data_IF_965100030106
#
_entry.id   IF_965100030106
#
_cell.length_a   1.000
_cell.length_b   1.000
_cell.length_c   1.000
_cell.angle_alpha   90.00
_cell.angle_beta   90.00
_cell.angle_gamma   90.00
#
_symmetry.space_group_name_H-M   'P 1'
#
loop_
_entity.id
_entity.type
_entity.pdbx_description
1 polymer ?
#
# COMPACT_ATOMS: atom_id res chain seq x y z
N UNK A 1 11.63 30.04 -12.92
CA UNK A 1 12.18 27.98 -12.63
C UNK A 1 12.59 28.50 -11.22
N UNK A 2 12.63 27.16 -10.51
CA UNK A 2 13.51 27.00 -9.52
C UNK A 2 14.87 26.26 -9.55
N UNK A 3 16.01 26.57 -7.95
CA UNK A 3 16.78 25.99 -8.28
C UNK A 3 17.47 24.59 -7.94
N UNK A 4 17.72 24.25 -8.99
CA UNK A 4 18.07 22.30 -8.86
C UNK A 4 18.93 22.30 -7.43
N UNK A 5 19.76 23.62 -6.71
CA UNK A 5 20.69 22.96 -5.92
C UNK A 5 19.96 23.54 -4.32
N UNK A 6 19.26 24.17 -4.58
CA UNK A 6 18.73 24.70 -3.20
C UNK A 6 17.25 25.00 -2.99
N UNK A 7 16.36 25.22 -4.23
CA UNK A 7 14.88 24.93 -4.50
C UNK A 7 14.71 26.30 -4.23
N UNK A 8 15.70 27.55 -4.31
CA UNK A 8 14.96 28.81 -4.49
C UNK A 8 14.17 29.27 -5.46
N UNK A 9 13.14 29.89 -5.82
CA UNK A 9 12.63 30.40 -6.65
C UNK A 9 13.52 31.67 -7.50
N UNK A 10 13.90 31.02 -8.42
CA UNK A 10 14.76 32.09 -9.63
C UNK A 10 14.03 32.78 -10.69
N UNK A 11 13.80 33.79 -10.94
CA UNK A 11 13.62 34.88 -11.74
C UNK A 11 13.64 34.57 -13.19
N UNK A 12 12.79 34.67 -13.80
CA UNK A 12 13.05 34.82 -15.44
C UNK A 12 14.10 36.11 -15.93
N UNK A 13 15.45 35.11 -16.32
CA UNK A 13 16.75 36.37 -16.83
C UNK A 13 17.51 36.14 -15.91
N UNK A 14 17.55 35.65 -14.78
CA UNK A 14 18.59 35.61 -14.04
C UNK A 14 20.36 34.51 -14.29
N UNK A 15 21.32 34.80 -14.30
CA UNK A 15 22.34 33.59 -14.38
C UNK A 15 23.14 33.21 -13.34
N UNK A 16 22.12 33.18 -12.25
CA UNK A 16 22.73 32.58 -10.89
C UNK A 16 21.82 32.95 -9.40
N UNK A 17 21.62 31.69 -9.23
CA UNK A 17 20.28 31.41 -7.78
C UNK A 17 20.83 32.70 -7.27
N UNK A 18 20.15 33.74 -6.80
CA UNK A 18 20.53 34.90 -5.70
C UNK A 18 20.47 34.27 -4.23
N UNK A 19 20.24 33.03 -3.45
CA UNK A 19 20.36 32.28 -2.65
C UNK A 19 21.40 31.60 -2.22
N UNK A 20 21.84 30.48 -3.53
CA UNK A 20 23.08 29.49 -3.13
C UNK A 20 24.28 29.99 -3.82
N UNK A 21 24.33 31.01 -4.96
CA UNK A 21 25.25 31.22 -6.05
C UNK A 21 25.08 30.49 -7.47
N UNK A 22 24.64 29.46 -7.61
CA UNK A 22 24.60 28.55 -8.18
C UNK A 22 23.92 28.75 -9.59
N UNK A 23 25.10 28.75 -10.85
CA UNK A 23 24.39 28.71 -11.75
C UNK A 23 23.23 28.53 -12.86
N UNK A 24 22.73 29.25 -13.27
CA UNK A 24 21.47 28.78 -13.69
C UNK A 24 21.10 29.00 -15.25
N UNK A 25 21.40 27.54 -15.87
CA UNK A 25 21.23 26.96 -17.26
C UNK A 25 20.29 27.86 -18.29
N UNK A 26 20.50 28.91 -18.70
CA UNK A 26 19.32 29.37 -19.73
C UNK A 26 19.37 28.89 -21.36
N UNK A 27 18.00 29.06 -21.96
CA UNK A 27 18.20 28.46 -23.08
C UNK A 27 18.79 29.27 -24.18
N UNK A 28 18.80 30.30 -23.85
CA UNK A 28 19.28 31.79 -25.04
C UNK A 28 21.19 31.36 -24.71
N UNK A 29 21.73 30.80 -23.55
CA UNK A 29 22.75 30.63 -23.77
C UNK A 29 23.57 29.17 -24.43
N UNK A 30 22.84 28.15 -24.41
CA UNK A 30 22.84 27.15 -25.46
C UNK A 30 23.38 27.70 -27.21
N UNK A 31 22.58 28.32 -27.65
CA UNK A 31 22.23 29.00 -29.15
C UNK A 31 23.15 29.94 -29.49
N UNK A 32 23.92 30.52 -28.92
CA UNK A 32 25.45 30.93 -28.94
C UNK A 32 26.64 30.18 -29.01
N UNK A 33 26.63 29.17 -28.29
CA UNK A 33 27.77 28.19 -28.34
C UNK A 33 28.11 27.61 -29.41
N UNK A 34 26.62 26.91 -29.89
CA UNK A 34 26.61 26.29 -31.27
C UNK A 34 27.45 27.32 -32.62
N UNK A 35 26.66 28.51 -32.54
CA UNK A 35 27.13 29.69 -33.51
C UNK A 35 28.40 29.39 -34.11
N UNK A 36 29.18 29.24 -32.93
CA UNK A 36 30.22 29.79 -32.72
C UNK A 36 31.57 28.59 -33.10
N UNK A 37 30.54 27.40 -32.99
CA UNK A 37 31.55 25.94 -33.35
C UNK A 37 31.11 25.98 -34.86
N UNK A 38 30.72 26.66 -35.68
CA UNK A 38 30.21 26.24 -36.82
C UNK A 38 31.09 26.68 -37.94
N UNK A 39 31.92 28.21 -37.40
CA UNK A 39 32.76 29.18 -38.40
C UNK A 39 34.31 28.41 -38.64
N UNK A 40 34.67 27.02 -37.71
CA UNK A 40 36.19 26.92 -37.66
C UNK A 40 35.79 25.71 -38.42
N UNK A 41 35.00 24.80 -39.06
CA UNK A 41 35.52 23.12 -39.63
C UNK A 41 35.86 23.59 -41.47
N UNK A 42 36.96 23.09 -41.82
CA UNK A 42 36.82 23.41 -43.44
C UNK A 42 36.23 22.13 -44.10
N UNK A 43 35.84 22.76 -45.75
CA UNK A 43 34.92 22.08 -45.77
C UNK A 43 35.43 21.32 -47.13
N UNK A 44 34.99 19.81 -46.58
CA UNK A 44 35.14 18.59 -47.59
C UNK A 44 34.60 18.33 -48.55
N UNK A 45 34.99 18.74 -50.06
CA UNK A 45 34.17 18.30 -51.33
C UNK A 45 33.84 16.70 -51.19
N UNK A 46 32.40 16.69 -51.88
CA UNK A 46 31.65 15.17 -51.79
C UNK A 46 31.62 14.90 -53.62
N UNK A 47 32.28 13.60 -53.95
CA UNK A 47 32.17 13.60 -55.26
C UNK A 47 30.43 12.55 -55.12
N UNK A 48 29.64 12.56 -56.36
CA UNK A 48 28.43 11.88 -56.35
C UNK A 48 28.51 10.08 -56.50
N UNK A 49 27.65 10.07 -56.21
CA UNK A 49 26.87 8.28 -56.15
C UNK A 49 24.92 8.00 -56.89
N UNK A 50 24.78 8.59 -57.62
CA UNK A 50 23.38 8.89 -58.28
C UNK A 50 22.75 7.55 -57.86
N UNK A 51 23.28 6.16 -57.81
CA UNK A 51 22.24 4.89 -58.47
C UNK A 51 22.41 4.26 -57.04
N UNK A 52 22.85 4.80 -55.85
CA UNK A 52 22.47 3.56 -54.18
C UNK A 52 21.09 4.18 -54.00
N UNK A 53 20.45 5.56 -54.18
CA UNK A 53 20.04 5.50 -53.68
C UNK A 53 18.44 5.25 -54.16
N UNK A 54 17.81 5.25 -55.05
CA UNK A 54 16.80 4.71 -55.53
C UNK A 54 16.44 3.38 -55.22
N UNK A 55 17.56 2.36 -54.86
CA UNK A 55 17.38 0.84 -54.22
C UNK A 55 16.79 1.09 -52.90
N UNK A 56 17.72 1.60 -52.23
CA UNK A 56 17.56 1.85 -50.61
C UNK A 56 15.80 2.36 -50.61
N UNK A 57 15.53 3.57 -51.33
CA UNK A 57 14.16 3.97 -50.90
C UNK A 57 13.18 2.94 -51.73
N UNK A 58 13.32 1.72 -52.50
CA UNK A 58 11.96 1.49 -52.80
C UNK A 58 12.21 -0.16 -51.47
N UNK A 59 13.00 0.04 -50.93
CA UNK A 59 13.76 -1.37 -50.17
C UNK A 59 12.72 -0.59 -48.83
N UNK A 60 13.04 1.01 -48.74
CA UNK A 60 12.56 1.08 -47.06
C UNK A 60 10.84 1.20 -47.41
N UNK A 61 10.25 1.69 -48.88
CA UNK A 61 8.88 1.47 -49.09
C UNK A 61 8.23 0.55 -48.63
N UNK A 62 9.23 -0.83 -49.06
CA UNK A 62 8.44 -1.68 -48.77
C UNK A 62 8.32 -2.35 -47.67
N UNK A 63 9.45 -2.23 -46.78
CA UNK A 63 9.32 -2.19 -45.37
C UNK A 63 8.72 -1.52 -44.36
N UNK A 64 8.04 -0.52 -44.76
CA UNK A 64 7.20 0.46 -44.49
C UNK A 64 5.71 -0.07 -44.46
N UNK A 65 5.53 -0.37 -45.76
CA UNK A 65 3.96 -1.11 -46.12
C UNK A 65 3.91 -2.84 -45.60
N UNK A 66 5.15 -3.71 -45.45
CA UNK A 66 4.97 -4.75 -44.51
C UNK A 66 4.89 -4.15 -42.83
N UNK A 67 5.48 -3.18 -42.53
CA UNK A 67 5.34 -2.66 -40.96
C UNK A 67 3.66 -2.14 -40.97
N UNK A 68 2.89 -1.46 -41.88
CA UNK A 68 1.98 -1.37 -42.00
C UNK A 68 0.86 -2.34 -41.72
N UNK A 69 1.09 -3.25 -42.66
CA UNK A 69 0.37 -4.72 -42.72
C UNK A 69 0.27 -5.60 -41.46
N UNK A 70 1.57 -5.53 -40.84
CA UNK A 70 1.84 -6.34 -39.71
C UNK A 70 0.83 -5.68 -38.37
N UNK A 71 1.12 -3.82 -38.64
CA UNK A 71 0.06 -3.39 -37.28
C UNK A 71 -1.20 -3.31 -37.16
N UNK A 72 -1.97 -3.50 -39.06
CA UNK A 72 -3.60 -3.44 -38.96
C UNK A 72 -3.49 -4.86 -38.77
N UNK A 73 -2.60 -6.21 -38.77
CA UNK A 73 -2.79 -7.77 -38.29
C UNK A 73 -3.22 -7.84 -36.93
N UNK A 74 -1.94 -7.14 -36.14
CA UNK A 74 -1.89 -7.31 -34.56
C UNK A 74 -3.25 -6.38 -34.21
N UNK A 75 -3.42 -5.35 -34.63
CA UNK A 75 -4.95 -4.86 -34.32
C UNK A 75 -6.18 -5.46 -34.26
N UNK A 76 -6.28 -6.25 -35.40
CA UNK A 76 -6.92 -7.07 -35.44
C UNK A 76 -7.20 -8.25 -34.79
N UNK A 77 -6.70 -8.88 -34.86
CA UNK A 77 -6.27 -9.78 -33.71
C UNK A 77 -6.38 -9.77 -32.16
N UNK A 78 -6.11 -8.51 -31.66
CA UNK A 78 -6.40 -7.72 -30.89
C UNK A 78 -8.09 -7.68 -30.15
N UNK A 79 -9.01 -7.27 -31.01
CA UNK A 79 -10.15 -6.97 -30.78
C UNK A 79 -10.35 -8.25 -30.74
N UNK A 80 -10.28 -9.80 -31.28
CA UNK A 80 -10.69 -10.71 -30.83
C UNK A 80 -10.66 -11.54 -29.75
N UNK A 81 -9.34 -11.23 -29.20
CA UNK A 81 -9.07 -11.64 -28.27
C UNK A 81 -10.20 -11.09 -26.63
N UNK A 82 -10.25 -9.56 -27.28
CA UNK A 82 -11.19 -8.72 -25.95
C UNK A 82 -12.41 -9.01 -26.53
N UNK A 83 -12.95 -9.84 -27.37
CA UNK A 83 -14.35 -9.88 -27.18
C UNK A 83 -14.61 -11.63 -26.68
N UNK A 84 -13.57 -12.03 -27.00
CA UNK A 84 -13.30 -13.45 -26.60
C UNK A 84 -13.90 -13.30 -24.98
N UNK A 85 -12.66 -12.25 -24.39
CA UNK A 85 -12.66 -12.02 -22.87
C UNK A 85 -13.91 -11.71 -21.91
N UNK A 86 -14.66 -10.69 -22.84
CA UNK A 86 -15.63 -10.16 -22.43
C UNK A 86 -16.86 -10.98 -22.27
N UNK A 87 -16.46 -12.06 -23.55
CA UNK A 87 -17.83 -13.10 -23.07
C UNK A 87 -17.85 -14.04 -21.78
N UNK A 88 -16.28 -14.56 -21.41
CA UNK A 88 -16.30 -14.96 -20.52
C UNK A 88 -16.41 -14.80 -19.41
N UNK A 89 -16.14 -13.49 -18.85
CA UNK A 89 -16.91 -12.43 -18.08
C UNK A 89 -18.16 -12.58 -17.71
N UNK A 90 -19.11 -12.34 -18.52
CA UNK A 90 -20.45 -12.44 -18.69
C UNK A 90 -21.18 -13.73 -18.13
N UNK A 91 -20.56 -14.71 -18.96
CA UNK A 91 -20.89 -16.11 -18.41
C UNK A 91 -20.33 -16.57 -16.74
N UNK A 92 -19.36 -15.78 -17.17
CA UNK A 92 -18.71 -16.37 -15.15
C UNK A 92 -20.09 -15.56 -14.18
N UNK A 93 -20.16 -14.37 -14.52
CA UNK A 93 -21.66 -13.03 -14.15
C UNK A 93 -22.68 -14.09 -13.76
N UNK A 94 -23.30 -14.53 -14.81
CA UNK A 94 -24.29 -15.18 -14.71
C UNK A 94 -24.48 -16.73 -13.86
N UNK A 95 -23.22 -17.55 -13.94
CA UNK A 95 -23.19 -18.84 -13.24
C UNK A 95 -23.01 -18.16 -11.43
N UNK A 96 -22.25 -17.17 -11.73
CA UNK A 96 -22.03 -16.71 -9.93
C UNK A 96 -23.58 -16.38 -9.49
N UNK A 97 -24.45 -15.23 -10.34
CA UNK A 97 -25.73 -15.02 -9.83
C UNK A 97 -26.70 -16.03 -9.52
N UNK A 98 -26.75 -17.26 -10.24
CA UNK A 98 -27.52 -18.35 -10.09
C UNK A 98 -26.95 -19.32 -9.15
N UNK A 99 -25.66 -19.22 -8.59
CA UNK A 99 -25.04 -20.07 -7.41
C UNK A 99 -25.67 -19.36 -6.56
N UNK A 100 -25.75 -17.91 -6.94
CA UNK A 100 -25.92 -17.15 -5.03
C UNK A 100 -27.48 -16.89 -5.11
N UNK A 101 -28.42 -17.04 -6.02
CA UNK A 101 -30.12 -17.32 -5.98
C UNK A 101 -30.71 -19.02 -5.03
N UNK A 102 -29.25 -20.02 -5.55
CA UNK A 102 -29.47 -21.60 -4.66
C UNK A 102 -28.97 -21.18 -3.29
N UNK A 103 -28.15 -20.74 -2.97
CA UNK A 103 -27.54 -20.92 -1.70
C UNK A 103 -28.76 -20.10 -0.68
N UNK A 104 -29.25 -18.99 -1.24
CA UNK A 104 -30.47 -18.35 -0.46
C UNK A 104 -31.58 -18.68 -0.56
N UNK A 105 -31.75 -19.54 -0.93
CA UNK A 105 -33.20 -20.58 -0.93
C UNK A 105 -32.87 -21.83 -0.16
N UNK A 106 -31.45 -22.18 0.34
CA UNK A 106 -31.44 -23.40 1.55
C UNK A 106 -30.86 -22.65 2.51
N UNK A 107 -30.69 -21.33 3.00
CA UNK A 107 -30.68 -20.91 4.29
C UNK A 107 -31.95 -20.30 5.01
N UNK A 108 -33.20 -19.91 3.91
CA UNK A 108 -33.98 -19.57 4.41
C UNK A 108 -35.03 -21.18 4.97
N UNK A 109 -34.63 -21.70 4.99
CA UNK A 109 -34.81 -23.11 5.07
C UNK A 109 -34.34 -23.48 6.36
N UNK A 110 -33.11 -23.25 7.04
CA UNK A 110 -32.78 -23.48 7.94
C UNK A 110 -33.13 -22.76 9.46
N UNK A 111 -33.31 -21.70 9.07
CA UNK A 111 -34.15 -20.68 9.80
C UNK A 111 -35.10 -20.92 10.65
N UNK A 112 -36.41 -21.37 9.90
CA UNK A 112 -37.62 -21.92 9.99
C UNK A 112 -37.68 -23.29 11.28
N UNK A 113 -36.94 -23.83 11.05
CA UNK A 113 -36.37 -25.00 11.78
C UNK A 113 -35.97 -24.88 13.22
N UNK A 114 -34.94 -23.54 13.50
CA UNK A 114 -34.49 -22.97 14.53
C UNK A 114 -35.38 -22.45 15.72
N UNK A 115 -35.95 -21.42 14.77
CA UNK A 115 -37.47 -20.65 15.58
C UNK A 115 -38.53 -20.89 16.41
N UNK A 116 -38.65 -22.75 15.81
CA UNK A 116 -39.71 -23.66 16.55
C UNK A 116 -39.19 -24.45 17.69
N UNK A 117 -37.78 -24.30 17.70
CA UNK A 117 -37.24 -25.17 18.85
C UNK A 117 -37.16 -24.15 20.29
N UNK A 118 -36.76 -22.53 20.65
CA UNK A 118 -36.23 -21.92 21.31
C UNK A 118 -37.90 -21.42 22.16
N UNK A 119 -39.14 -21.52 21.55
CA UNK A 119 -40.25 -21.38 22.21
C UNK A 119 -41.01 -22.38 23.32
N UNK A 120 -40.27 -23.80 23.02
CA UNK A 120 -40.75 -24.86 24.50
C UNK A 120 -39.81 -24.79 25.51
N UNK A 121 -38.60 -23.87 25.38
CA UNK A 121 -37.98 -24.19 26.89
C UNK A 121 -37.80 -22.79 27.67
N UNK A 122 -38.65 -21.83 27.24
CA UNK A 122 -39.06 -21.19 27.76
C UNK A 122 -40.29 -20.96 29.04
N UNK A 123 -40.98 -22.13 28.80
CA UNK A 123 -42.46 -22.00 30.10
C UNK A 123 -42.01 -22.92 31.62
N UNK A 124 -40.68 -23.36 31.48
CA UNK A 124 -40.25 -24.38 32.50
C UNK A 124 -39.43 -24.21 33.71
N UNK A 125 -39.22 -22.60 34.23
CA UNK A 125 -38.11 -22.28 35.10
C UNK A 125 -38.59 -21.02 35.60
N UNK A 126 -40.03 -21.03 36.45
CA UNK A 126 -40.20 -20.19 37.01
C UNK A 126 -40.92 -20.92 38.71
N UNK A 127 -40.09 -21.35 39.39
CA UNK A 127 -39.99 -21.37 40.39
C UNK A 127 -39.61 -21.36 41.29
N UNK A 128 -37.96 -20.44 42.04
CA UNK A 128 -38.03 -20.27 43.06
C UNK A 128 -37.01 -18.94 43.42
N UNK A 129 -37.48 -18.32 45.13
CA UNK A 129 -37.49 -16.89 45.24
C UNK A 129 -35.99 -16.42 45.80
N UNK A 130 -35.86 -14.94 45.75
CA UNK A 130 -35.55 -14.27 46.25
C UNK A 130 -34.04 -13.47 46.35
N UNK A 131 -33.80 -12.24 46.17
CA UNK A 131 -33.17 -11.27 46.65
C UNK A 131 -31.56 -11.78 46.48
N UNK A 132 -30.86 -10.99 45.52
CA UNK A 132 -29.53 -10.21 45.94
C UNK A 132 -29.65 -9.12 45.46
N UNK A 133 -29.08 -7.62 45.92
CA UNK A 133 -29.14 -6.58 45.35
C UNK A 133 -27.84 -6.72 44.16
N UNK A 134 -28.44 -6.55 42.80
CA UNK A 134 -27.58 -6.12 41.30
C UNK A 134 -27.14 -5.21 41.80
N UNK A 135 -25.12 -5.30 42.59
CA UNK A 135 -24.42 -4.28 42.31
C UNK A 135 -24.17 -3.94 41.04
N UNK A 136 -24.54 -2.93 40.34
CA UNK A 136 -24.19 -2.64 39.07
C UNK A 136 -22.44 -2.85 39.09
N UNK A 137 -22.05 -3.72 38.29
CA UNK A 137 -20.84 -3.94 37.71
C UNK A 137 -20.30 -2.85 37.07
N UNK A 138 -19.26 -1.98 37.72
CA UNK A 138 -18.97 -0.72 36.94
C UNK A 138 -18.61 -1.63 35.22
N UNK A 139 -19.38 -0.88 34.05
CA UNK A 139 -18.82 -1.15 32.88
C UNK A 139 -17.53 -0.86 32.81
N UNK A 140 -16.22 -1.96 32.39
CA UNK A 140 -14.89 -1.58 32.85
C UNK A 140 -14.68 -0.78 31.48
N UNK A 141 -14.42 0.54 31.77
CA UNK A 141 -13.88 1.11 30.82
C UNK A 141 -12.89 0.39 30.05
N UNK A 142 -12.61 1.02 28.79
CA UNK A 142 -11.07 0.41 27.86
C UNK A 142 -10.19 0.54 28.32
N UNK A 143 -9.58 -0.72 28.39
CA UNK A 143 -8.06 -0.33 28.92
C UNK A 143 -6.98 -0.12 27.91
N UNK A 144 -7.36 0.70 26.64
CA UNK A 144 -6.72 1.08 25.52
C UNK A 144 -6.68 2.90 25.57
N UNK A 145 -6.14 3.36 24.12
CA UNK A 145 -6.44 4.61 23.90
C UNK A 145 -7.24 4.50 22.72
N UNK A 146 -8.64 4.87 22.71
CA UNK A 146 -9.44 5.56 21.66
C UNK A 146 -8.75 5.28 20.39
N UNK A 147 -9.13 4.80 18.99
CA UNK A 147 -8.11 5.13 18.15
C UNK A 147 -9.26 6.03 16.88
N UNK A 148 -10.38 5.94 16.98
CA UNK A 148 -11.41 6.42 16.43
C UNK A 148 -11.50 5.47 14.82
N UNK A 149 -11.08 3.93 14.90
CA UNK A 149 -11.40 3.13 13.68
C UNK A 149 -11.98 2.30 14.22
N UNK A 150 -12.62 1.72 13.12
CA UNK A 150 -13.44 0.45 13.43
C UNK A 150 -12.92 -0.69 12.41
N UNK A 151 -13.65 -1.99 13.38
CA UNK A 151 -13.18 -3.37 13.06
C UNK A 151 -14.24 -4.12 13.14
N UNK A 152 -15.01 -5.21 12.31
CA UNK A 152 -15.92 -5.71 12.25
C UNK A 152 -17.04 -5.50 12.91
N UNK A 153 -17.26 -4.05 12.49
CA UNK A 153 -18.78 -3.15 13.31
C UNK A 153 -18.15 -2.17 14.65
N UNK A 154 -17.41 -2.87 15.63
CA UNK A 154 -17.06 -1.94 16.65
C UNK A 154 -15.73 -1.19 16.28
N UNK A 155 -15.87 -0.56 17.21
CA UNK A 155 -14.29 0.48 17.57
C UNK A 155 -13.40 -0.12 18.15
N UNK A 156 -12.09 -0.02 17.77
CA UNK A 156 -10.93 -0.63 18.51
C UNK A 156 -10.61 0.25 19.08
N UNK A 157 -9.76 0.01 19.91
CA UNK A 157 -8.95 0.83 20.96
C UNK A 157 -7.08 0.05 21.45
N UNK A 158 -6.28 0.65 20.81
CA UNK A 158 -5.12 0.89 20.86
C UNK A 158 -4.75 0.28 22.81
N UNK A 159 -4.02 -0.47 22.68
CA UNK A 159 -3.31 -0.81 23.62
C UNK A 159 -1.91 -0.63 24.32
N UNK A 160 -1.78 -0.27 24.96
CA UNK A 160 -0.66 0.00 26.09
C UNK A 160 0.27 -0.62 26.03
N UNK A 161 1.23 -0.21 25.20
CA UNK A 161 2.67 -1.13 24.65
C UNK A 161 3.95 0.18 24.25
N UNK A 162 4.68 -0.21 25.05
CA UNK A 162 6.02 0.45 24.58
C UNK A 162 6.29 -0.19 23.16
N UNK A 163 6.76 0.79 22.08
CA UNK A 163 7.19 0.21 20.92
C UNK A 163 8.46 0.61 20.58
N UNK A 164 9.45 -0.30 20.07
CA UNK A 164 10.77 -0.55 19.51
C UNK A 164 10.74 -1.27 18.01
N UNK A 165 12.14 -0.57 17.57
CA UNK A 165 12.42 -1.65 16.00
C UNK A 165 13.43 -2.22 16.38
N UNK A 166 13.93 -3.20 14.89
CA UNK A 166 15.54 -3.49 14.88
C UNK A 166 16.10 -2.28 14.58
N UNK A 167 15.86 -1.26 13.73
CA UNK A 167 16.40 -0.43 12.62
C UNK A 167 15.41 0.55 12.98
N UNK A 168 16.14 1.80 12.47
CA UNK A 168 15.10 3.06 12.15
C UNK A 168 16.20 3.88 11.06
N UNK A 169 15.34 4.06 10.03
CA UNK A 169 16.04 4.61 9.09
C UNK A 169 16.59 6.39 9.75
N UNK A 170 17.66 6.63 9.73
CA UNK A 170 18.49 7.86 10.01
C UNK A 170 18.23 9.05 8.99
N UNK A 171 17.71 10.21 8.65
CA UNK A 171 17.86 10.50 7.46
C UNK A 171 17.31 12.44 8.11
N UNK A 172 18.56 12.69 7.88
CA UNK A 172 18.50 14.56 8.27
C UNK A 172 17.39 15.40 7.49
N UNK A 173 16.61 16.00 8.95
CA UNK A 173 15.21 16.44 8.61
C UNK A 173 14.07 15.68 8.26
N UNK A 174 14.48 14.72 8.69
CA UNK A 174 13.17 13.71 9.14
C UNK A 174 12.92 13.06 10.23
N UNK A 175 11.63 12.12 10.03
CA UNK A 175 11.81 11.54 11.35
C UNK A 175 10.84 10.01 11.33
N UNK A 176 11.54 8.91 11.47
CA UNK A 176 11.15 7.86 10.99
C UNK A 176 10.83 6.60 11.95
N UNK A 177 10.67 7.72 13.59
CA UNK A 177 11.17 6.72 14.58
C UNK A 177 9.35 6.03 14.80
N UNK A 178 9.80 4.85 16.15
CA UNK A 178 8.66 4.12 16.43
C UNK A 178 7.20 4.91 16.86
N UNK A 179 7.60 5.95 16.98
CA UNK A 179 6.31 6.57 17.84
C UNK A 179 5.63 6.72 17.03
N UNK A 180 5.69 7.33 15.27
CA UNK A 180 5.09 7.32 14.30
C UNK A 180 3.89 5.90 13.89
N UNK A 181 4.37 5.01 14.41
CA UNK A 181 3.48 3.65 14.38
C UNK A 181 2.39 3.58 15.13
N UNK A 182 2.05 4.32 16.34
CA UNK A 182 0.78 4.59 17.08
C UNK A 182 0.65 6.03 17.39
N UNK A 183 0.65 6.78 16.11
CA UNK A 183 0.35 7.93 16.37
C UNK A 183 -1.15 8.57 15.88
N UNK A 184 -1.33 7.51 15.02
CA UNK A 184 -2.88 7.49 13.99
C UNK A 184 -2.91 8.59 13.31
N UNK A 185 -1.83 8.98 12.57
CA UNK A 185 -1.43 10.05 11.66
C UNK A 185 -0.69 9.43 10.29
N UNK A 186 -1.87 8.98 9.63
CA UNK A 186 -1.56 8.59 8.11
C UNK A 186 -0.39 9.00 7.50
N UNK A 187 0.13 10.21 7.50
CA UNK A 187 1.10 11.60 7.24
C UNK A 187 2.82 11.01 7.68
N UNK A 188 2.55 10.39 8.72
CA UNK A 188 3.90 9.79 9.33
C UNK A 188 4.06 8.40 8.58
N UNK A 189 5.40 7.80 9.03
CA UNK A 189 5.77 6.47 9.07
C UNK A 189 7.24 6.08 9.62
N UNK A 190 7.05 5.00 10.58
CA UNK A 190 8.16 4.09 10.12
C UNK A 190 8.77 3.71 9.31
N UNK A 191 10.04 3.39 8.96
CA UNK A 191 10.74 3.21 7.97
C UNK A 191 12.16 2.40 8.72
N UNK A 192 12.03 1.21 7.98
CA UNK A 192 13.70 0.35 8.48
C UNK A 192 14.85 1.46 8.20
N UNK A 193 16.08 0.85 8.40
CA UNK A 193 17.15 1.91 8.13
C UNK A 193 18.15 0.76 7.95
N UNK A 194 17.65 -0.21 7.62
CA UNK A 194 19.02 -1.61 7.75
C UNK A 194 18.88 -1.42 6.43
N UNK A 195 20.48 -2.50 5.87
CA UNK A 195 20.50 -2.73 4.29
C UNK A 195 19.66 -3.82 3.76
N UNK A 196 19.06 -3.58 2.46
CA UNK A 196 17.97 -4.25 2.01
C UNK A 196 16.21 -3.96 2.01
N UNK A 197 15.21 -4.72 1.80
CA UNK A 197 14.69 -4.08 1.51
C UNK A 197 13.12 -4.74 2.86
N UNK A 198 13.78 -4.49 4.01
CA UNK A 198 13.19 -4.67 5.14
C UNK A 198 12.76 -5.52 5.72
N UNK A 199 13.13 -7.05 4.67
CA UNK A 199 12.83 -8.32 5.41
C UNK A 199 13.71 -8.83 6.63
N UNK A 200 13.31 -9.48 7.21
CA UNK A 200 14.00 -9.91 8.90
C UNK A 200 14.14 -8.77 9.81
N UNK A 201 13.35 -7.44 9.61
CA UNK A 201 13.30 -6.55 10.53
C UNK A 201 11.90 -6.60 11.36
N UNK A 202 12.35 -6.02 12.34
CA UNK A 202 10.71 -6.25 13.37
C UNK A 202 10.38 -5.10 14.19
N UNK A 203 9.26 -5.34 14.34
CA UNK A 203 8.91 -3.87 15.62
C UNK A 203 8.70 -5.46 17.30
N UNK A 204 8.78 -4.77 18.10
CA UNK A 204 8.62 -5.42 19.37
C UNK A 204 7.72 -4.42 20.16
N UNK A 205 6.73 -4.97 20.47
CA UNK A 205 5.87 -4.37 21.99
C UNK A 205 6.11 -5.10 22.83
N UNK A 206 6.30 -3.86 23.77
CA UNK A 206 6.65 -4.30 25.23
C UNK A 206 5.98 -4.27 26.59
N UNK A 207 5.23 -4.35 27.54
CA UNK A 207 4.64 -3.63 28.43
C UNK A 207 4.93 -4.56 29.65
N UNK A 208 4.61 -3.35 31.51
CA UNK A 208 5.34 -4.21 32.33
C UNK A 208 4.29 -5.11 32.81
N UNK A 209 3.24 -4.86 32.61
CA UNK A 209 2.36 -6.19 32.64
C UNK A 209 1.38 -6.72 31.51
N UNK A 210 0.65 -7.91 31.86
CA UNK A 210 0.14 -8.69 30.80
C UNK A 210 -1.78 -7.57 30.51
N UNK A 211 -1.32 -6.97 29.04
CA UNK A 211 -2.47 -6.51 28.48
C UNK A 211 -3.35 -7.67 28.25
N UNK A 212 -4.63 -7.29 27.86
CA UNK A 212 -5.61 -7.97 26.92
C UNK A 212 -5.31 -7.51 25.56
N UNK A 213 -5.67 -8.09 24.72
CA UNK A 213 -4.77 -7.88 23.27
C UNK A 213 -6.18 -9.46 22.25
N UNK A 214 -6.83 -8.73 21.36
CA UNK A 214 -7.32 -9.30 20.26
C UNK A 214 -6.82 -9.23 19.31
N UNK A 215 -5.78 -8.46 18.63
CA UNK A 215 -5.21 -8.36 17.60
C UNK A 215 -4.08 -7.53 17.26
N UNK A 216 -3.49 -7.49 15.58
CA UNK A 216 -2.58 -6.22 15.10
C UNK A 216 -3.38 -5.72 14.22
N UNK A 217 -3.35 -4.18 14.30
CA UNK A 217 -3.75 -3.69 13.22
C UNK A 217 -2.42 -3.20 12.82
N UNK A 218 -2.27 -3.06 11.46
CA UNK A 218 -1.14 -2.23 10.57
C UNK A 218 -1.53 -1.83 9.35
N UNK A 219 -1.08 -0.59 9.38
CA UNK A 219 -1.11 0.23 7.60
C UNK A 219 0.42 -0.19 6.82
N UNK A 220 0.90 -0.64 5.76
CA UNK A 220 1.05 -0.92 5.39
C UNK A 220 1.92 -0.08 4.19
N UNK A 221 3.33 0.63 4.25
CA UNK A 221 3.82 1.66 3.24
C UNK A 221 3.99 2.86 3.80
N UNK A 222 3.59 4.05 2.49
CA UNK A 222 3.80 5.44 3.81
C UNK A 222 2.51 5.78 2.98
N UNK A 223 1.82 6.66 3.10
CA UNK A 223 0.70 7.04 2.57
C UNK A 223 0.64 8.55 2.18
N UNK A 224 1.57 9.38 2.69
CA UNK A 224 1.49 10.68 1.83
C UNK A 224 1.24 11.01 0.81
N UNK A 225 1.74 10.46 -0.98
CA UNK A 225 1.42 10.34 -1.78
C UNK A 225 1.56 8.93 -2.40
N UNK A 226 0.91 8.22 -3.12
CA UNK A 226 0.59 7.46 -4.46
C UNK A 226 2.04 7.35 -4.97
N UNK A 227 3.46 8.33 -5.68
CA UNK A 227 4.19 8.06 -6.39
C UNK A 227 5.21 7.31 -4.89
N UNK A 228 5.18 8.27 -3.19
CA UNK A 228 6.32 7.92 -2.67
C UNK A 228 5.59 6.16 -1.71
N UNK A 229 4.72 6.07 -1.97
CA UNK A 229 3.98 4.53 -1.80
C UNK A 229 4.68 3.50 -2.63
N UNK A 230 4.29 3.57 -4.30
CA UNK A 230 5.19 2.96 -4.65
C UNK A 230 6.81 3.11 -4.81
N UNK A 231 7.18 3.97 -4.99
CA UNK A 231 8.78 4.42 -4.45
C UNK A 231 9.44 3.81 -3.27
N UNK A 232 8.92 3.29 -2.38
CA UNK A 232 8.96 2.62 -1.05
C UNK A 232 8.62 1.03 -1.15
N UNK A 233 9.34 0.06 -0.52
CA UNK A 233 8.77 -0.83 -0.46
C UNK A 233 7.51 -1.11 1.31
N UNK A 234 6.81 -2.44 1.06
CA UNK A 234 5.77 -2.22 2.01
C UNK A 234 5.51 -3.93 2.57
N UNK A 235 5.26 -4.09 4.34
CA UNK A 235 5.26 -5.36 4.19
C UNK A 235 3.82 -6.27 3.88
N UNK A 236 4.81 -7.02 3.31
CA UNK A 236 3.02 -8.27 2.69
C UNK A 236 3.18 -9.43 3.12
N UNK A 237 3.67 -10.15 4.53
CA UNK A 237 4.20 -10.80 4.99
C UNK A 237 4.52 -10.56 6.66
N UNK A 238 4.06 -11.04 7.44
CA UNK A 238 4.57 -11.58 8.86
C UNK A 238 4.59 -12.64 9.55
N UNK A 239 5.83 -12.88 10.43
CA UNK A 239 5.44 -13.47 11.27
C UNK A 239 5.29 -12.63 13.25
N UNK A 240 4.33 -13.37 13.52
CA UNK A 240 4.26 -12.72 14.48
C UNK A 240 3.69 -13.46 16.06
N UNK A 241 4.67 -13.06 16.75
CA UNK A 241 4.82 -14.11 17.78
C UNK A 241 4.45 -13.30 19.50
N UNK A 242 3.03 -13.68 19.88
CA UNK A 242 2.53 -13.62 21.22
C UNK A 242 2.30 -14.31 22.07
N UNK A 243 3.10 -13.34 23.05
CA UNK A 243 3.40 -15.06 24.63
C UNK A 243 4.28 -16.20 23.86
N UNK A 244 2.99 -17.08 24.12
CA UNK A 244 3.86 -18.44 24.05
C UNK A 244 3.25 -19.22 22.64
N UNK A 245 2.35 -18.06 21.93
CA UNK A 245 1.94 -18.15 20.65
C UNK A 245 2.66 -18.07 19.47
N UNK A 246 2.49 -18.42 18.34
CA UNK A 246 2.73 -17.20 16.95
C UNK A 246 2.20 -17.96 15.49
N UNK A 247 1.85 -17.09 15.14
CA UNK A 247 1.23 -17.32 13.58
C UNK A 247 2.15 -16.58 12.49
N UNK A 248 1.81 -16.90 11.10
CA UNK A 248 2.51 -16.46 9.59
C UNK A 248 1.32 -15.50 9.29
N UNK A 249 1.12 -14.53 8.66
CA UNK A 249 0.25 -13.52 7.69
C UNK A 249 0.87 -13.33 6.61
N UNK A 250 0.17 -13.28 5.44
CA UNK A 250 0.71 -12.92 4.39
C UNK A 250 -1.17 -11.95 3.51
N UNK A 251 -0.78 -11.26 2.84
CA UNK A 251 -1.78 -10.66 2.05
C UNK A 251 -1.20 -10.38 0.76
N UNK A 252 -1.86 -9.51 -0.03
CA UNK A 252 -1.36 -8.91 -1.70
C UNK A 252 -2.17 -7.87 -1.41
N UNK A 253 -1.14 -6.86 -2.02
CA UNK A 253 -1.76 -5.47 -1.49
C UNK A 253 -2.03 -5.10 -3.03
N UNK A 254 -3.29 -4.18 -2.91
CA UNK A 254 -4.14 -3.78 -3.77
C UNK A 254 -4.51 -2.48 -4.38
N UNK A 255 -3.68 -1.68 -3.33
CA UNK A 255 -3.86 -0.16 -3.37
C UNK A 255 -4.74 0.62 -3.01
N UNK A 256 -5.84 -0.23 -2.18
CA UNK A 256 -6.88 0.44 -1.55
C UNK A 256 -7.38 1.81 -1.52
N UNK A 257 -6.39 2.48 -0.73
CA UNK A 257 -6.11 3.34 -0.40
C UNK A 257 -6.72 4.27 -1.13
N UNK A 258 -5.71 4.35 -2.21
CA UNK A 258 -5.46 5.17 -3.22
C UNK A 258 -7.02 5.06 -4.42
N UNK A 259 -7.46 3.94 -4.36
CA UNK A 259 -9.03 3.76 -4.96
C UNK A 259 -10.11 4.76 -4.31
N UNK A 260 -10.04 5.18 -2.62
CA UNK A 260 -11.07 5.90 -1.96
C UNK A 260 -11.09 7.42 -1.69
N UNK A 261 -9.32 7.58 -1.68
CA UNK A 261 -8.91 8.19 -1.13
C UNK A 261 -8.84 8.25 0.21
N UNK A 262 -8.81 7.39 1.19
CA UNK A 262 -8.06 7.49 1.96
C UNK A 262 -7.58 6.25 2.60
N UNK A 263 -6.76 6.96 3.57
CA UNK A 263 -5.21 5.97 3.86
C UNK A 263 -5.83 4.78 4.53
N UNK A 264 -6.32 5.27 5.75
CA UNK A 264 -7.05 3.85 6.76
C UNK A 264 -7.90 2.87 5.89
N UNK A 265 -8.34 2.95 4.97
CA UNK A 265 -8.82 1.85 4.05
C UNK A 265 -7.96 0.88 3.67
N UNK A 266 -6.47 1.18 3.51
CA UNK A 266 -5.40 0.50 3.71
C UNK A 266 -5.14 -0.73 4.99
N UNK A 267 -5.78 0.00 6.03
CA UNK A 267 -5.68 -0.92 7.01
C UNK A 267 -6.14 -2.30 7.15
N UNK A 268 -4.96 -3.04 7.70
CA UNK A 268 -5.49 -4.87 7.94
C UNK A 268 -5.29 -4.85 9.44
N UNK A 269 -6.46 -5.72 9.74
CA UNK A 269 -6.78 -5.79 10.76
C UNK A 269 -6.35 -7.78 11.10
N UNK A 270 -5.27 -7.90 11.73
CA UNK A 270 -5.38 -9.41 12.03
C UNK A 270 -5.68 -10.02 13.03
N UNK A 271 -6.86 -10.57 13.51
CA UNK A 271 -7.44 -11.29 14.50
C UNK A 271 -6.62 -12.26 14.98
N UNK A 272 -5.94 -12.31 16.58
CA UNK A 272 -5.81 -13.37 16.90
C UNK A 272 -6.45 -14.82 17.57
N UNK A 273 -7.85 -14.79 16.65
CA UNK A 273 -9.22 -15.30 16.68
C UNK A 273 -9.76 -15.56 18.45
N UNK A 274 -8.94 -14.96 19.35
CA UNK A 274 -9.26 -15.21 21.02
C UNK A 274 -8.63 -13.89 21.57
N UNK A 275 -9.24 -13.38 22.95
CA UNK A 275 -8.37 -12.32 23.62
C UNK A 275 -7.08 -12.95 24.24
N UNK A 276 -6.22 -12.36 23.91
CA UNK A 276 -4.47 -13.32 25.05
C UNK A 276 -4.59 -11.87 25.76
N UNK A 277 -3.90 -13.09 26.77
CA UNK A 277 -2.56 -12.23 27.77
C UNK A 277 -1.13 -11.98 27.25
N UNK A 278 -0.86 -10.98 27.49
CA UNK A 278 0.25 -11.24 26.72
C UNK A 278 1.80 -9.48 27.21
N UNK A 279 2.41 -9.73 27.61
CA UNK A 279 3.28 -8.38 27.78
C UNK A 279 4.17 -8.01 27.20
N UNK A 280 4.36 -9.12 25.78
CA UNK A 280 5.69 -8.72 25.43
C UNK A 280 4.55 -9.85 23.71
N UNK A 281 4.83 -8.67 22.45
CA UNK A 281 4.77 -9.43 20.95
C UNK A 281 5.85 -8.66 19.83
N UNK A 282 6.17 -9.82 19.55
CA UNK A 282 7.27 -9.55 18.42
C UNK A 282 6.33 -9.25 16.90
N UNK A 283 6.60 -8.68 16.21
CA UNK A 283 6.30 -9.01 14.64
C UNK A 283 7.63 -8.65 13.89
N UNK A 284 7.63 -9.62 12.95
CA UNK A 284 9.13 -9.98 12.24
C UNK A 284 8.10 -9.78 10.80
N UNK A 285 9.18 -8.78 9.45
CA UNK A 285 8.94 -8.74 8.33
C UNK A 285 8.93 -10.01 7.94
N UNK A 286 8.34 -10.86 7.02
CA UNK A 286 8.98 -11.96 6.25
C UNK A 286 8.92 -11.59 5.08
N UNK A 287 7.94 -10.86 4.42
CA UNK A 287 8.10 -10.66 3.37
C UNK A 287 7.77 -9.46 3.14
N UNK A 288 8.45 -8.52 2.32
CA UNK A 288 8.08 -7.21 1.65
C UNK A 288 7.86 -6.88 0.25
N UNK A 289 6.60 -5.97 -0.59
CA UNK A 289 6.78 -5.64 -1.43
C UNK A 289 7.87 -4.49 -2.00
N UNK A 290 9.06 -4.80 -3.02
CA UNK A 290 9.90 -3.87 -2.85
C UNK A 290 9.61 -2.46 -3.71
N UNK A 291 9.90 -1.41 -3.39
CA UNK A 291 9.52 -0.04 -4.06
C UNK A 291 10.55 -0.53 -5.01
N UNK A 292 10.15 0.85 -5.82
CA UNK A 292 10.85 1.17 -7.59
C UNK A 292 11.82 1.95 -7.43
N UNK A 293 12.28 2.59 -6.44
CA UNK A 293 13.09 3.58 -6.00
C UNK A 293 14.07 3.33 -5.14
N UNK A 294 13.41 3.00 -3.64
CA UNK A 294 14.25 2.96 -2.43
C UNK A 294 13.81 1.28 -2.24
N UNK A 295 14.85 1.09 -1.40
CA UNK A 295 14.97 0.04 -0.30
C UNK A 295 14.13 -0.39 0.52
N UNK A 296 14.11 1.26 1.20
CA UNK A 296 13.05 1.28 2.81
C UNK A 296 11.99 0.81 2.78
N UNK A 297 11.42 0.06 3.66
CA UNK A 297 10.49 -0.49 4.28
C UNK A 297 9.66 0.46 5.15
N UNK A 298 8.64 0.70 4.54
CA UNK A 298 7.53 1.65 5.49
C UNK A 298 6.40 1.22 5.84
N UNK A 299 6.33 1.61 7.46
CA UNK A 299 4.98 1.26 8.07
C UNK A 299 4.29 2.54 8.67
N UNK A 300 3.19 2.95 7.95
CA UNK A 300 2.53 3.95 8.72
C UNK A 300 2.38 3.83 9.79
N UNK A 301 1.08 3.17 10.29
CA UNK A 301 0.58 2.65 11.76
C UNK A 301 0.98 1.26 12.15
N UNK A 302 1.40 0.47 13.15
CA UNK A 302 1.23 -0.79 13.74
C UNK A 302 1.11 -0.41 15.09
N UNK A 303 -0.48 -1.42 15.54
CA UNK A 303 -0.42 -1.36 17.09
C UNK A 303 -1.37 -2.62 17.44
N UNK A 304 -1.18 -3.17 19.04
CA UNK A 304 -2.04 -4.24 18.91
C UNK A 304 -3.32 -3.78 19.85
N UNK A 305 -4.67 -4.32 19.33
CA UNK A 305 -5.64 -3.89 19.59
C UNK A 305 -6.61 -4.77 20.36
N UNK A 306 -7.68 -4.29 21.12
CA UNK A 306 -8.80 -4.84 21.93
C UNK A 306 -9.98 -4.69 21.31
#
# INVERSE_FOLDING_TARGET
MFCENCGHKVEEGEQFCPNCGQRVETEEATEKVIEKAIEKAPAVKRKGKGKIIAVWTALICIILILAAAATIFFVKKSEGEKQAELKKQEEQKETSKRRKDTKRAEDNKKEEDIQKKEEQEEQNNQSESEKTQEKELPEAEPAGTPTGLTHAGSEIYMVDFTVSASSVLEETGYNYGTQNLTDVDWATCWADGAAGNGVNESILFTSAQKQTVRGLAFLPGIYTSEELYWKNGAPEALHIEYGDEAMDYSYTDKGSAFITGNAFDGMIYIDFGKEVKISECKVTITGVRDGNKYDDCCITEMFLYR
#
